data_IF_742745179471
#
_entry.id   IF_742745179471
#
_cell.length_a   1.000
_cell.length_b   1.000
_cell.length_c   1.000
_cell.angle_alpha   90.00
_cell.angle_beta   90.00
_cell.angle_gamma   90.00
#
_symmetry.space_group_name_H-M   'P 1'
#
loop_
_entity.id
_entity.type
_entity.pdbx_description
1 polymer ?
#
# COMPACT_ATOMS: atom_id res chain seq x y z
N UNK A 1 16.89 -6.07 3.86
CA UNK A 1 16.81 -4.98 4.93
C UNK A 1 17.35 -3.48 3.89
N UNK A 2 18.52 -3.78 3.24
CA UNK A 2 19.11 -2.98 2.82
C UNK A 2 18.08 -1.88 1.89
N UNK A 3 17.26 -1.83 1.38
CA UNK A 3 16.37 -1.09 0.62
C UNK A 3 15.45 -0.15 1.68
N UNK A 4 14.78 -0.68 2.41
CA UNK A 4 13.87 0.23 3.83
C UNK A 4 15.18 0.79 4.26
N UNK A 5 16.37 0.34 4.66
CA UNK A 5 17.16 1.64 5.11
C UNK A 5 17.68 2.73 4.45
N UNK A 6 17.27 2.18 3.18
CA UNK A 6 17.83 3.39 1.76
C UNK A 6 16.78 4.08 1.72
N UNK A 7 15.51 3.68 1.99
CA UNK A 7 14.54 4.72 1.68
C UNK A 7 14.17 5.77 2.63
N UNK A 8 14.61 4.70 4.19
CA UNK A 8 14.66 5.79 5.50
C UNK A 8 15.71 7.02 5.03
N UNK A 9 17.39 6.84 4.11
CA UNK A 9 18.41 7.83 4.80
C UNK A 9 17.55 8.47 3.73
N UNK A 10 16.87 8.01 2.87
CA UNK A 10 16.61 9.22 1.28
C UNK A 10 15.47 10.39 2.12
N UNK A 11 14.41 9.54 3.24
CA UNK A 11 13.09 10.46 3.71
C UNK A 11 13.85 11.41 4.52
N UNK A 12 15.26 11.05 5.49
CA UNK A 12 15.40 12.17 6.39
C UNK A 12 16.08 13.10 5.61
N UNK A 13 16.70 12.47 4.59
CA UNK A 13 17.77 14.10 4.02
C UNK A 13 16.56 14.87 3.44
N UNK A 14 15.41 14.59 3.28
CA UNK A 14 14.13 15.42 2.49
C UNK A 14 13.79 14.65 1.16
N UNK A 15 14.12 14.41 0.57
CA UNK A 15 14.25 13.80 -0.51
C UNK A 15 12.62 13.21 -1.15
N UNK A 16 12.09 13.16 -1.83
CA UNK A 16 10.86 12.77 -2.50
C UNK A 16 10.76 11.48 -3.43
N UNK A 17 10.10 10.37 -2.92
CA UNK A 17 11.00 9.25 -3.18
C UNK A 17 9.73 8.43 -3.60
N UNK A 18 9.49 8.03 -5.10
CA UNK A 18 8.14 7.40 -5.87
C UNK A 18 8.78 6.13 -5.53
N UNK A 19 8.40 4.96 -5.47
CA UNK A 19 8.38 3.67 -5.61
C UNK A 19 7.22 3.02 -5.75
N UNK A 20 7.52 1.97 -7.06
CA UNK A 20 6.38 1.43 -7.86
C UNK A 20 6.60 -0.05 -7.22
N UNK A 21 5.66 -0.81 -6.47
CA UNK A 21 5.83 -2.09 -5.98
C UNK A 21 4.07 -3.10 -5.70
N UNK A 22 4.22 -4.35 -5.83
CA UNK A 22 3.52 -5.25 -5.44
C UNK A 22 3.78 -5.53 -4.24
N UNK A 23 4.45 -5.55 -3.42
CA UNK A 23 5.15 -5.74 -2.44
C UNK A 23 4.49 -5.25 -1.21
N UNK A 24 3.59 -5.76 -0.42
CA UNK A 24 2.93 -5.44 0.61
C UNK A 24 4.09 -4.79 2.64
N UNK A 25 5.24 -5.26 1.77
CA UNK A 25 6.53 -5.09 3.74
C UNK A 25 7.00 -3.47 2.93
N UNK A 26 6.96 -3.55 1.60
CA UNK A 26 7.86 -2.12 1.13
C UNK A 26 6.75 -1.12 1.83
N UNK A 27 5.36 -1.74 1.14
CA UNK A 27 4.34 -0.43 1.34
C UNK A 27 4.45 0.03 3.29
N UNK A 28 4.34 -0.86 3.97
CA UNK A 28 4.76 0.19 5.16
C UNK A 28 5.32 0.66 5.52
N UNK A 29 6.40 1.29 4.95
CA UNK A 29 7.25 1.89 5.25
C UNK A 29 7.44 3.35 4.40
N UNK A 30 5.84 3.62 3.72
CA UNK A 30 6.24 4.77 2.73
C UNK A 30 5.17 5.29 3.36
N UNK A 31 5.07 6.84 2.89
CA UNK A 31 3.89 7.87 3.87
C UNK A 31 2.33 7.85 3.19
N UNK A 32 2.25 7.91 1.39
CA UNK A 32 1.33 7.99 1.40
C UNK A 32 1.32 6.49 0.06
N UNK A 33 0.01 6.05 -0.49
CA UNK A 33 0.10 5.10 -1.78
C UNK A 33 -1.17 5.53 -2.79
N UNK A 34 -0.50 4.99 -3.96
CA UNK A 34 -1.47 5.98 -4.97
C UNK A 34 -1.88 4.01 -5.28
N UNK A 35 -3.29 3.90 -5.63
CA UNK A 35 -3.46 2.95 -6.44
C UNK A 35 -3.97 3.07 -7.73
N UNK A 36 -3.14 2.83 -9.00
CA UNK A 36 -3.81 2.41 -9.86
C UNK A 36 -4.28 1.32 -11.05
N UNK A 37 -5.56 1.78 -11.30
CA UNK A 37 -5.99 0.15 -11.92
C UNK A 37 -6.53 0.83 -13.51
N UNK A 38 -5.99 0.13 -14.14
CA UNK A 38 -6.77 0.55 -15.60
C UNK A 38 -5.92 2.00 -16.40
N UNK A 39 -4.76 2.43 -15.65
CA UNK A 39 -3.99 3.66 -15.93
C UNK A 39 -5.06 4.78 -15.35
N UNK A 40 -5.83 4.44 -14.38
CA UNK A 40 -6.64 5.02 -13.59
C UNK A 40 -6.18 5.51 -12.29
N UNK A 41 -6.16 6.76 -11.64
CA UNK A 41 -6.23 6.60 -10.01
C UNK A 41 -7.17 6.40 -8.99
N UNK A 42 -7.09 5.45 -8.58
CA UNK A 42 -8.24 4.48 -7.88
C UNK A 42 -8.87 4.85 -6.59
N UNK A 43 -7.36 4.84 -5.62
CA UNK A 43 -6.74 5.77 -4.52
C UNK A 43 -6.09 6.36 -4.42
N UNK A 44 -5.75 7.68 -3.62
CA UNK A 44 -4.60 8.11 -2.99
C UNK A 44 -5.27 8.58 -1.98
N UNK A 45 -4.01 8.47 -0.66
CA UNK A 45 -4.24 8.31 0.45
C UNK A 45 -2.90 8.24 1.57
N UNK A 46 -3.08 8.81 2.50
CA UNK A 46 -2.10 7.89 3.40
C UNK A 46 -1.91 6.39 4.17
N UNK A 47 -0.76 5.77 4.00
CA UNK A 47 -0.66 4.46 4.49
C UNK A 47 -1.91 3.41 4.80
N UNK A 48 -2.01 4.32 6.01
CA UNK A 48 -2.82 3.57 6.77
C UNK A 48 -4.50 3.51 6.58
N UNK A 49 -4.87 4.81 5.79
CA UNK A 49 -6.44 4.91 5.07
C UNK A 49 -6.57 3.93 3.87
N UNK A 50 -5.41 4.02 3.46
CA UNK A 50 -5.55 2.91 1.99
C UNK A 50 -5.39 1.33 2.13
N UNK A 51 -4.95 1.21 3.42
CA UNK A 51 -4.36 -0.08 3.52
C UNK A 51 -5.85 -0.63 4.22
N UNK A 52 -6.25 0.17 5.18
CA UNK A 52 -7.30 0.00 5.89
C UNK A 52 -8.66 -0.54 5.15
N UNK A 53 -8.99 -0.11 3.96
CA UNK A 53 -9.75 -0.13 2.63
C UNK A 53 -9.11 -0.94 2.07
N UNK A 54 -8.10 -1.77 1.89
CA UNK A 54 -8.11 -2.68 1.00
C UNK A 54 -8.64 -4.11 1.61
N UNK A 55 -7.65 -4.08 3.30
CA UNK A 55 -8.32 -5.15 3.80
C UNK A 55 -9.42 -5.66 4.34
N UNK A 56 -10.26 -4.45 4.72
CA UNK A 56 -12.04 -4.53 4.64
C UNK A 56 -12.42 -5.10 3.14
N UNK A 57 -12.27 -4.51 2.11
CA UNK A 57 -12.41 -5.99 0.24
C UNK A 57 -11.89 -6.76 0.30
N UNK A 58 -10.88 -7.32 0.96
CA UNK A 58 -10.18 -8.51 1.58
C UNK A 58 -11.07 -9.09 2.04
N UNK A 59 -11.35 -8.60 3.32
CA UNK A 59 -12.29 -9.60 4.35
C UNK A 59 -13.81 -9.85 3.84
N UNK A 60 -14.10 -9.03 3.32
CA UNK A 60 -15.71 -8.59 2.59
C UNK A 60 -15.31 -9.90 1.34
N UNK A 61 -14.49 -10.00 0.75
CA UNK A 61 -14.30 -11.32 -0.53
C UNK A 61 -13.99 -12.60 -0.07
N UNK A 62 -13.47 -12.97 1.18
CA UNK A 62 -13.13 -13.93 2.02
C UNK A 62 -14.33 -14.61 2.43
N UNK A 63 -15.26 -13.61 3.26
CA UNK A 63 -16.42 -14.04 3.87
C UNK A 63 -17.88 -14.37 2.60
N UNK A 64 -17.66 -13.92 1.06
CA UNK A 64 -18.52 -14.21 0.62
C UNK A 64 -18.06 -15.48 0.01
N UNK A 65 -16.85 -16.09 0.03
CA UNK A 65 -16.33 -17.59 -0.67
C UNK A 65 -16.78 -18.38 0.32
N UNK A 66 -16.73 -18.27 1.62
CA UNK A 66 -17.43 -19.10 2.46
C UNK A 66 -18.97 -19.26 2.52
N UNK A 67 -19.41 -20.06 1.13
CA UNK A 67 -20.70 -20.24 1.32
C UNK A 67 -21.17 -21.10 2.92
N UNK A 68 -21.95 -20.67 3.52
CA UNK A 68 -23.22 -21.36 4.38
C UNK A 68 -23.46 -22.37 4.40
N UNK A 69 -23.14 -23.60 5.00
CA UNK A 69 -23.65 -25.17 5.04
C UNK A 69 -24.26 -25.83 4.43
#
# INVERSE_FOLDING_TARGET
AALAQALKALKNAGVTVVVITHKVNLVQNVDKILFLREGIVERFGKRQEVLANLMEKRKAAVAALEPAE
#
